data_IF_924949992082
#
_entry.id   IF_924949992082
#
_cell.length_a   1.000
_cell.length_b   1.000
_cell.length_c   1.000
_cell.angle_alpha   90.00
_cell.angle_beta   90.00
_cell.angle_gamma   90.00
#
_symmetry.space_group_name_H-M   'P 1'
#
loop_
_entity.id
_entity.type
_entity.pdbx_description
1 polymer ?
#
# COMPACT_ATOMS: atom_id res chain seq x y z
N UNK A 1 8.42 28.97 7.92
CA UNK A 1 9.46 28.43 9.08
C UNK A 1 8.43 28.24 9.87
N UNK A 2 7.29 27.76 10.48
CA UNK A 2 6.88 27.17 11.39
C UNK A 2 6.12 25.58 10.40
N UNK A 3 5.85 25.94 8.87
CA UNK A 3 5.42 24.67 8.33
C UNK A 3 6.15 23.52 8.26
N UNK A 4 7.46 23.98 8.21
CA UNK A 4 8.67 22.94 8.56
C UNK A 4 8.73 22.12 9.86
N UNK A 5 8.92 22.79 10.41
CA UNK A 5 8.33 21.83 11.65
C UNK A 5 7.42 21.47 12.92
N UNK A 6 6.54 21.53 11.96
CA UNK A 6 4.86 21.14 12.13
C UNK A 6 4.97 19.61 11.25
N UNK A 7 5.53 19.58 9.91
CA UNK A 7 5.57 18.54 9.31
C UNK A 7 6.80 17.48 9.90
N UNK A 8 7.48 18.04 10.79
CA UNK A 8 8.47 17.04 11.23
C UNK A 8 8.17 16.85 12.40
N UNK A 9 7.27 17.45 13.57
CA UNK A 9 6.38 16.65 14.64
C UNK A 9 5.52 15.62 14.30
N UNK A 10 4.77 15.68 12.72
CA UNK A 10 3.99 14.81 12.14
C UNK A 10 4.58 13.72 11.98
N UNK A 11 5.54 14.19 11.36
CA UNK A 11 6.55 12.85 10.78
C UNK A 11 7.22 11.92 11.87
N UNK A 12 7.33 12.43 13.22
CA UNK A 12 8.25 11.86 14.47
C UNK A 12 6.58 11.16 15.02
N UNK A 13 5.38 11.72 15.35
CA UNK A 13 4.26 11.27 15.49
C UNK A 13 3.78 9.93 14.67
N UNK A 14 4.07 9.94 13.41
CA UNK A 14 3.21 9.02 12.60
C UNK A 14 4.92 7.57 13.00
N UNK A 15 6.30 7.28 13.48
CA UNK A 15 7.16 7.12 13.53
C UNK A 15 7.20 6.51 14.68
N UNK A 16 6.40 7.01 15.44
CA UNK A 16 6.27 6.51 17.03
C UNK A 16 4.62 5.12 16.92
N UNK A 17 3.90 5.91 16.22
CA UNK A 17 2.24 5.65 16.03
C UNK A 17 2.59 4.20 14.69
N UNK A 18 3.35 4.27 14.06
CA UNK A 18 3.64 3.35 13.14
C UNK A 18 3.41 1.85 13.51
N UNK A 19 4.37 1.53 14.47
CA UNK A 19 4.15 0.11 15.47
C UNK A 19 2.70 -0.69 15.74
N UNK A 20 1.56 -0.05 16.07
CA UNK A 20 0.48 0.03 16.56
C UNK A 20 -0.54 0.44 15.44
N UNK A 21 -0.25 0.53 14.28
CA UNK A 21 -1.08 0.84 13.05
C UNK A 21 -0.30 -0.63 12.35
N UNK A 22 0.73 -1.23 12.09
CA UNK A 22 1.43 -2.13 11.70
C UNK A 22 0.53 -3.02 12.43
N UNK A 23 0.57 -3.27 13.88
CA UNK A 23 0.08 -4.44 14.70
C UNK A 23 -1.77 -4.65 14.38
N UNK A 24 -2.55 -3.53 14.32
CA UNK A 24 -3.74 -3.58 13.98
C UNK A 24 -4.13 -4.14 12.24
N UNK A 25 -3.29 -3.94 11.33
CA UNK A 25 -3.23 -3.99 10.33
C UNK A 25 -3.34 -6.17 10.31
N UNK A 26 -2.36 -6.38 11.10
CA UNK A 26 -1.88 -7.63 10.83
C UNK A 26 -2.95 -8.53 12.00
N UNK A 27 -3.40 -8.20 13.19
CA UNK A 27 -4.79 -8.06 13.72
C UNK A 27 -5.60 -8.91 13.11
N UNK A 28 -5.73 -7.92 11.76
CA UNK A 28 -7.36 -7.51 10.70
C UNK A 28 -7.14 -8.87 9.53
N UNK A 29 -5.83 -8.81 9.19
CA UNK A 29 -5.21 -9.79 8.18
C UNK A 29 -4.99 -11.21 8.26
N UNK A 30 -4.59 -11.64 9.51
CA UNK A 30 -4.08 -12.74 9.84
C UNK A 30 -4.14 -13.09 11.67
N UNK A 31 -5.13 -13.11 12.07
CA UNK A 31 -5.40 -13.18 13.86
C UNK A 31 -4.14 -14.57 14.26
N UNK A 32 -4.10 -15.48 13.36
CA UNK A 32 -3.50 -17.02 13.53
C UNK A 32 -2.04 -16.67 13.76
N UNK A 33 -1.44 -15.55 12.76
CA UNK A 33 0.10 -15.21 12.79
C UNK A 33 0.79 -14.54 14.00
N UNK A 34 -0.29 -13.71 14.82
CA UNK A 34 -0.19 -12.95 16.19
C UNK A 34 0.08 -14.45 17.14
N UNK A 35 -0.68 -15.38 17.22
CA UNK A 35 -0.99 -16.11 18.35
C UNK A 35 0.40 -17.12 18.40
N UNK A 36 0.66 -17.79 17.29
CA UNK A 36 1.90 -18.25 16.76
C UNK A 36 3.45 -17.91 16.61
N UNK A 37 3.71 -16.53 16.67
CA UNK A 37 5.03 -16.26 16.68
C UNK A 37 5.49 -15.21 17.79
N UNK A 38 4.46 -14.61 18.48
CA UNK A 38 4.92 -13.95 19.79
C UNK A 38 5.45 -12.41 18.84
N UNK A 39 4.37 -11.18 19.71
CA UNK A 39 4.78 -10.03 19.34
C UNK A 39 6.37 -9.60 19.54
N UNK A 40 7.00 -10.36 20.63
CA UNK A 40 8.70 -10.39 21.19
C UNK A 40 9.69 -10.96 19.52
N UNK A 41 9.09 -11.87 19.27
CA UNK A 41 9.69 -12.36 17.94
C UNK A 41 9.75 -11.43 16.87
N UNK A 42 8.60 -11.04 16.85
CA UNK A 42 8.53 -10.21 15.62
C UNK A 42 8.89 -8.88 15.54
N UNK A 43 9.27 -8.28 16.92
CA UNK A 43 10.02 -7.04 17.08
C UNK A 43 11.68 -7.16 16.73
N UNK A 44 11.59 -8.00 17.51
CA UNK A 44 13.36 -9.02 17.50
C UNK A 44 14.00 -8.74 15.95
N UNK A 45 12.98 -9.45 15.29
CA UNK A 45 13.23 -9.77 13.77
C UNK A 45 13.34 -8.06 12.70
N UNK A 46 12.20 -7.76 13.21
CA UNK A 46 12.81 -6.02 12.93
C UNK A 46 13.45 -5.29 13.02
N UNK A 47 14.23 -5.47 14.06
CA UNK A 47 15.36 -4.59 14.69
C UNK A 47 16.58 -5.13 14.62
N UNK A 48 16.44 -6.73 13.84
CA UNK A 48 17.68 -6.99 12.62
C UNK A 48 17.70 -6.72 11.41
N UNK A 49 16.66 -6.38 11.15
CA UNK A 49 16.71 -5.71 9.02
C UNK A 49 17.46 -4.52 9.32
N UNK A 50 17.61 -3.90 10.85
CA UNK A 50 17.89 -2.34 10.63
C UNK A 50 19.90 -2.23 10.68
N UNK A 51 20.12 -3.37 10.51
CA UNK A 51 21.87 -4.19 10.29
C UNK A 51 21.91 -4.17 8.61
N UNK A 52 21.41 -3.39 7.79
CA UNK A 52 21.76 -3.23 6.37
C UNK A 52 22.25 -2.19 6.01
N UNK A 53 23.38 -2.68 5.07
CA UNK A 53 23.97 -1.62 4.48
C UNK A 53 23.66 -0.68 3.50
N UNK A 54 24.26 0.97 3.62
CA UNK A 54 23.61 1.38 2.68
C UNK A 54 23.56 1.23 0.89
N UNK A 55 24.42 0.13 0.68
CA UNK A 55 24.35 -0.45 -0.64
C UNK A 55 23.65 -1.06 -1.00
N UNK A 56 23.15 -1.96 0.02
CA UNK A 56 22.44 -3.26 0.22
C UNK A 56 20.86 -2.50 0.11
N UNK A 57 20.61 -1.33 0.68
CA UNK A 57 19.17 -0.80 0.95
C UNK A 57 18.90 -0.15 -0.41
N UNK A 58 20.12 0.41 -0.98
CA UNK A 58 20.39 1.35 -2.22
C UNK A 58 19.94 -0.15 -3.51
N UNK A 59 20.24 -1.10 -3.31
CA UNK A 59 20.01 -1.96 -4.39
C UNK A 59 18.46 -2.87 -4.72
N UNK A 60 18.32 -2.94 -2.63
CA UNK A 60 17.34 -3.62 -2.99
C UNK A 60 15.82 -2.07 -3.19
N UNK A 61 16.32 -1.11 -2.95
CA UNK A 61 15.14 -0.06 -3.51
C UNK A 61 15.09 0.05 -4.84
N UNK A 62 16.11 -0.24 -5.69
CA UNK A 62 15.83 0.10 -7.07
C UNK A 62 15.51 -1.13 -7.54
N UNK A 63 15.70 -2.49 -7.38
CA UNK A 63 15.01 -3.75 -7.56
C UNK A 63 14.18 -4.05 -7.24
N UNK A 64 13.45 -3.74 -5.71
CA UNK A 64 12.39 -3.98 -4.82
C UNK A 64 11.34 -3.69 -5.27
N UNK A 65 11.28 -2.13 -5.64
CA UNK A 65 10.52 -1.05 -5.91
C UNK A 65 9.33 -1.55 -6.68
N UNK A 66 10.11 -1.66 -8.12
CA UNK A 66 9.68 -2.24 -9.66
C UNK A 66 9.19 -3.33 -9.31
N UNK A 67 10.02 -4.56 -8.85
CA UNK A 67 9.75 -5.89 -9.20
C UNK A 67 8.35 -6.25 -8.04
N UNK A 68 7.90 -5.58 -6.83
CA UNK A 68 6.78 -5.29 -6.19
C UNK A 68 5.47 -4.70 -7.23
N UNK A 69 6.18 -3.73 -7.71
CA UNK A 69 4.69 -2.99 -8.73
C UNK A 69 4.46 -4.30 -9.84
N UNK A 70 4.85 -4.67 -10.42
CA UNK A 70 5.16 -5.96 -11.23
C UNK A 70 4.04 -6.88 -10.94
N UNK A 71 4.70 -7.64 -9.68
CA UNK A 71 3.87 -8.67 -9.28
C UNK A 71 2.44 -8.06 -8.94
N UNK A 72 2.08 -6.83 -7.81
CA UNK A 72 1.22 -6.27 -7.69
C UNK A 72 0.04 -6.46 -8.89
N UNK A 73 0.28 -5.64 -9.77
CA UNK A 73 -0.15 -5.48 -10.77
C UNK A 73 -0.82 -6.54 -11.56
N UNK A 74 0.04 -7.88 -11.66
CA UNK A 74 -0.26 -9.28 -12.20
C UNK A 74 -1.46 -9.91 -11.25
N UNK A 75 -1.58 -9.27 -9.86
CA UNK A 75 -2.65 -9.73 -9.59
C UNK A 75 -3.92 -9.33 -9.02
N UNK A 76 -3.43 -8.00 -9.35
CA UNK A 76 -4.80 -6.79 -9.33
C UNK A 76 -5.82 -7.43 -10.66
N UNK A 77 -4.66 -7.47 -11.91
CA UNK A 77 -5.44 -7.45 -13.19
C UNK A 77 -5.95 -10.04 -13.29
N UNK A 78 -5.53 -10.26 -12.54
CA UNK A 78 -5.91 -11.68 -12.34
C UNK A 78 -7.38 -11.47 -11.36
N UNK A 79 -6.90 -10.69 -10.15
CA UNK A 79 -8.21 -10.14 -9.51
C UNK A 79 -9.95 -10.09 -10.01
N UNK A 80 -9.32 -8.53 -10.77
CA UNK A 80 -10.83 -8.04 -11.66
C UNK A 80 -11.43 -8.76 -12.89
N UNK A 81 -10.50 -9.65 -13.56
CA UNK A 81 -11.13 -10.55 -14.34
C UNK A 81 -11.69 -11.41 -14.00
N UNK A 82 -11.87 -12.18 -11.87
CA UNK A 82 -12.09 -13.22 -11.38
C UNK A 82 -13.32 -12.40 -11.05
N UNK A 83 -13.49 -11.68 -10.52
CA UNK A 83 -14.56 -10.28 -9.97
C UNK A 83 -15.60 -9.83 -11.32
N UNK A 84 -15.13 -9.96 -12.24
CA UNK A 84 -15.53 -9.62 -13.56
C UNK A 84 -16.54 -10.39 -14.02
N UNK A 85 -16.55 -11.65 -13.71
CA UNK A 85 -17.54 -13.14 -14.29
C UNK A 85 -19.21 -13.05 -13.65
N UNK A 86 -19.84 -13.28 -14.25
CA UNK A 86 -20.85 -13.95 -13.50
C UNK A 86 -20.86 -15.24 -12.96
N UNK A 87 -21.69 -14.78 -11.95
CA UNK A 87 -21.80 -16.02 -11.20
C UNK A 87 -22.08 -17.55 -11.75
N UNK A 88 -22.41 -18.05 -12.67
CA UNK A 88 -22.85 -19.06 -13.05
C UNK A 88 -22.18 -19.59 -14.08
N UNK A 89 -20.39 -19.87 -13.83
CA UNK A 89 -19.39 -20.53 -14.35
C UNK A 89 -18.32 -21.54 -13.36
N UNK A 90 -18.59 -22.48 -13.28
CA UNK A 90 -17.80 -23.30 -11.97
C UNK A 90 -16.28 -23.34 -12.59
N UNK A 91 -15.64 -22.35 -13.44
CA UNK A 91 -13.79 -22.56 -13.26
C UNK A 91 -13.31 -21.61 -12.50
N UNK A 92 -12.02 -22.41 -11.93
CA UNK A 92 -11.19 -22.37 -10.98
C UNK A 92 -10.56 -21.31 -11.06
N UNK A 93 -10.26 -20.62 -10.64
CA UNK A 93 -9.28 -18.99 -10.70
C UNK A 93 -7.85 -19.53 -10.95
N UNK A 94 -7.65 -20.57 -11.45
CA UNK A 94 -6.25 -20.92 -11.59
C UNK A 94 -6.67 -21.21 -12.99
N UNK A 95 -7.88 -21.84 -13.71
CA UNK A 95 -7.42 -22.26 -14.92
C UNK A 95 -7.96 -21.00 -15.74
N UNK A 96 -8.35 -19.91 -15.45
CA UNK A 96 -8.75 -18.76 -15.70
C UNK A 96 -7.38 -18.18 -15.93
N UNK A 97 -6.34 -17.67 -15.17
CA UNK A 97 -5.09 -17.90 -15.50
C UNK A 97 -4.40 -18.40 -16.48
N UNK A 98 -4.25 -19.82 -16.57
CA UNK A 98 -4.03 -20.32 -17.44
C UNK A 98 -4.59 -20.07 -18.84
N UNK A 99 -5.89 -19.65 -18.94
CA UNK A 99 -6.11 -19.52 -20.58
C UNK A 99 -5.96 -18.28 -20.64
N UNK A 100 -6.12 -17.12 -20.07
CA UNK A 100 -5.37 -15.88 -20.24
C UNK A 100 -4.22 -15.46 -20.42
N UNK A 101 -3.10 -16.46 -20.03
CA UNK A 101 -2.07 -16.69 -20.76
C UNK A 101 -1.81 -17.54 -21.83
N UNK A 102 -2.84 -18.39 -22.06
CA UNK A 102 -2.71 -19.40 -23.53
C UNK A 102 -3.34 -18.51 -24.78
N UNK A 103 -4.19 -17.60 -24.39
CA UNK A 103 -5.05 -16.33 -25.44
C UNK A 103 -4.58 -15.21 -25.63
N UNK A 104 -4.55 -14.49 -24.42
CA UNK A 104 -3.83 -13.16 -24.73
C UNK A 104 -2.46 -12.70 -24.12
N UNK A 105 -1.59 -13.93 -24.25
CA UNK A 105 -0.18 -14.03 -23.81
C UNK A 105 -0.31 -13.41 -22.48
N UNK A 106 1.34 -13.06 -22.20
CA UNK A 106 2.09 -13.40 -20.55
C UNK A 106 1.87 -11.24 -20.51
N UNK A 107 1.50 -10.54 -21.61
CA UNK A 107 1.12 -9.41 -21.88
C UNK A 107 0.20 -8.70 -21.25
N UNK A 108 -1.20 -9.33 -21.14
CA UNK A 108 -1.85 -9.69 -20.57
C UNK A 108 -2.70 -9.37 -19.11
N UNK A 109 -1.46 -9.78 -18.41
CA UNK A 109 -1.03 -9.33 -16.88
C UNK A 109 -1.07 -7.88 -16.54
N UNK A 110 -0.27 -7.15 -17.63
CA UNK A 110 -0.05 -5.89 -17.40
C UNK A 110 -0.60 -5.22 -18.54
N UNK A 111 -1.89 -5.39 -18.95
CA UNK A 111 -3.04 -4.96 -19.71
C UNK A 111 -3.79 -4.13 -18.54
N UNK A 112 -4.15 -2.55 -18.42
CA UNK A 112 -4.59 -1.63 -17.85
C UNK A 112 -3.61 -0.62 -16.72
N UNK A 113 -2.52 -1.03 -16.71
CA UNK A 113 -1.32 -0.67 -16.46
C UNK A 113 -1.12 1.04 -16.95
N UNK A 114 -1.42 1.18 -18.06
CA UNK A 114 -1.44 2.46 -18.60
C UNK A 114 -2.42 3.32 -17.98
N UNK A 115 -4.00 2.74 -18.03
CA UNK A 115 -5.09 3.59 -17.23
C UNK A 115 -5.06 3.53 -16.17
N UNK A 116 -4.68 2.48 -15.28
CA UNK A 116 -4.06 2.75 -13.57
C UNK A 116 -3.06 3.58 -13.69
N UNK A 117 -2.77 4.07 -14.02
CA UNK A 117 -1.04 4.95 -14.44
C UNK A 117 -1.85 6.69 -14.17
N UNK A 118 -2.33 6.33 -15.48
CA UNK A 118 -3.11 7.85 -15.93
C UNK A 118 -4.14 8.34 -15.02
N UNK A 119 -5.32 7.63 -14.26
CA UNK A 119 -5.77 8.06 -13.32
C UNK A 119 -5.04 8.18 -12.09
N UNK A 120 -4.07 7.74 -11.56
CA UNK A 120 -3.41 7.58 -10.08
C UNK A 120 -2.98 9.44 -10.19
N UNK A 121 -2.42 10.18 -11.47
CA UNK A 121 -2.33 11.39 -11.28
C UNK A 121 -3.65 12.29 -10.57
N UNK A 122 -4.74 12.37 -11.15
CA UNK A 122 -5.75 13.01 -10.82
C UNK A 122 -6.07 12.45 -9.72
N UNK A 123 -6.16 11.34 -8.90
CA UNK A 123 -6.91 10.53 -7.60
C UNK A 123 -6.05 11.12 -6.33
N UNK A 124 -4.59 11.23 -6.92
CA UNK A 124 -3.58 11.81 -6.03
C UNK A 124 -3.79 13.48 -5.36
N UNK A 125 -4.08 14.40 -6.72
CA UNK A 125 -4.00 15.53 -6.50
C UNK A 125 -5.79 15.86 -6.06
N UNK A 126 -6.38 14.86 -6.59
CA UNK A 126 -8.28 15.38 -5.74
C UNK A 126 -7.61 14.97 -4.11
N UNK A 127 -7.11 13.90 -4.03
CA UNK A 127 -7.41 13.70 -2.36
C UNK A 127 -6.70 14.45 -1.56
N UNK A 128 -5.28 15.05 -2.08
CA UNK A 128 -4.09 16.19 -1.85
C UNK A 128 -4.95 17.45 -1.58
N UNK A 129 -6.11 17.91 -2.70
CA UNK A 129 -6.74 19.21 -2.29
C UNK A 129 -7.79 18.94 -1.41
N UNK A 130 -8.42 18.09 -1.39
CA UNK A 130 -9.71 17.93 -0.02
C UNK A 130 -8.74 16.99 0.95
N UNK A 131 -7.98 17.36 1.28
CA UNK A 131 -7.53 17.22 2.65
C UNK A 131 -6.73 18.72 2.67
N UNK A 132 -6.12 19.22 1.90
CA UNK A 132 -5.48 20.56 2.40
C UNK A 132 -6.67 21.57 2.50
N UNK A 133 -8.00 21.78 1.95
CA UNK A 133 -9.25 22.04 1.97
C UNK A 133 -10.04 21.84 3.79
N UNK A 134 -10.04 20.28 3.95
CA UNK A 134 -10.55 20.21 5.44
C UNK A 134 -9.34 20.54 6.16
N UNK A 135 -7.98 20.39 6.12
CA UNK A 135 -7.13 21.02 7.13
C UNK A 135 -6.91 22.82 7.14
N UNK A 136 -7.89 23.10 5.91
CA UNK A 136 -7.83 24.55 6.04
C UNK A 136 -8.67 25.04 7.33
N UNK A 137 -10.55 24.47 6.88
CA UNK A 137 -11.71 24.29 7.45
C UNK A 137 -11.13 24.44 9.27
N UNK A 138 -10.57 22.89 9.26
CA UNK A 138 -10.25 22.56 11.01
C UNK A 138 -9.29 23.90 11.67
N UNK A 139 -8.47 24.79 10.50
CA UNK A 139 -7.55 25.29 11.30
C UNK A 139 -8.27 26.50 11.77
N UNK A 140 -9.50 27.32 10.84
CA UNK A 140 -10.02 28.41 10.56
C UNK A 140 -11.02 28.17 12.58
N UNK A 141 -11.32 26.85 11.96
CA UNK A 141 -12.54 26.72 13.24
C UNK A 141 -11.99 26.69 14.87
N UNK A 142 -10.47 25.72 15.12
CA UNK A 142 -9.66 25.41 15.85
C UNK A 142 -9.18 27.07 16.51
N UNK A 143 -9.08 27.91 15.41
CA UNK A 143 -8.65 29.56 15.94
C UNK A 143 -9.64 30.19 16.43
N UNK A 144 -10.92 30.08 16.12
CA UNK A 144 -12.17 30.66 15.88
C UNK A 144 -12.77 30.21 17.87
N UNK A 145 -11.98 28.76 18.56
CA UNK A 145 -12.22 28.73 20.09
C UNK A 145 -11.38 29.46 20.53
N UNK A 146 -9.71 29.88 20.14
CA UNK A 146 -9.29 30.26 21.18
C UNK A 146 -9.43 32.03 21.08
N UNK A 147 -10.23 32.43 21.68
CA UNK A 147 -10.31 33.69 21.54
C UNK A 147 -11.39 34.05 22.70
#
# INVERSE_FOLDING_TARGET
MLDATAGSLIGVGGIVLLPLDVLRIRAQMNPAAIAARGIIKIFKQERLAFHVTFVQNFVASIFGAPARILVAQALDVIKTRVQSRPYNSPESGISIVRNLIQQDGASALFEGLMPKLSVLGPKLNFSYAVAQHLIAYFKTFSGLITI
#
